data_IF_408147157185
#
_entry.id   IF_408147157185
#
_cell.length_a   1.000
_cell.length_b   1.000
_cell.length_c   1.000
_cell.angle_alpha   90.00
_cell.angle_beta   90.00
_cell.angle_gamma   90.00
#
_symmetry.space_group_name_H-M   'P 1'
#
loop_
_entity.id
_entity.type
_entity.pdbx_description
1 polymer ?
#
# COMPACT_ATOMS: atom_id res chain seq x y z
N UNK A 1 10.34 0.14 5.24
CA UNK A 1 11.30 -0.48 4.41
C UNK A 1 10.45 -1.51 3.13
N UNK A 2 10.60 -1.55 1.40
CA UNK A 2 10.23 -2.23 0.94
C UNK A 2 11.57 -2.68 -0.36
N UNK A 3 10.71 -4.39 -0.49
CA UNK A 3 12.06 -4.86 -1.50
C UNK A 3 11.34 -5.71 -2.52
N UNK A 4 11.77 -5.83 -3.83
CA UNK A 4 11.11 -5.86 -5.24
C UNK A 4 12.29 -6.81 -5.96
N UNK A 5 11.59 -7.52 -6.82
CA UNK A 5 12.08 -8.46 -7.87
C UNK A 5 11.23 -7.87 -9.03
N UNK A 6 11.87 -7.76 -10.28
CA UNK A 6 11.09 -8.26 -11.24
C UNK A 6 11.62 -8.89 -13.06
N UNK A 7 10.70 -9.01 -13.71
CA UNK A 7 11.34 -9.80 -15.07
C UNK A 7 11.07 -8.10 -15.93
N UNK A 8 11.89 -8.33 -17.04
CA UNK A 8 11.68 -7.21 -17.95
C UNK A 8 11.67 -8.37 -19.40
N UNK A 9 10.27 -8.15 -20.16
CA UNK A 9 10.36 -8.88 -20.99
C UNK A 9 10.07 -8.04 -22.73
N UNK A 10 10.93 -8.06 -24.04
CA UNK A 10 10.66 -7.25 -24.99
C UNK A 10 9.12 -8.23 -25.80
N UNK A 11 8.62 -7.21 -25.97
CA UNK A 11 7.36 -8.08 -26.49
C UNK A 11 7.25 -7.18 -27.96
N UNK A 12 5.94 -7.57 -28.93
CA UNK A 12 6.19 -6.87 -29.86
C UNK A 12 5.21 -5.36 -29.57
N UNK A 13 6.15 -4.16 -30.39
CA UNK A 13 5.64 -3.13 -29.84
C UNK A 13 6.09 -2.35 -28.82
N UNK A 14 6.75 -3.29 -28.32
CA UNK A 14 6.96 -2.17 -26.58
C UNK A 14 7.44 -3.35 -25.78
N UNK A 15 7.83 -3.07 -24.06
CA UNK A 15 8.48 -3.93 -22.98
C UNK A 15 7.13 -4.45 -21.78
N UNK A 16 7.27 -4.97 -21.45
CA UNK A 16 6.35 -5.54 -20.56
C UNK A 16 7.10 -5.83 -18.68
N UNK A 17 6.71 -5.01 -17.53
CA UNK A 17 7.95 -6.23 -16.99
C UNK A 17 6.62 -6.55 -15.96
N UNK A 18 7.11 -7.49 -15.31
CA UNK A 18 6.18 -7.90 -14.12
C UNK A 18 6.75 -8.39 -12.78
N UNK A 19 6.54 -7.96 -11.78
CA UNK A 19 7.29 -8.06 -10.61
C UNK A 19 6.49 -8.67 -9.45
N UNK A 20 7.27 -8.61 -7.86
CA UNK A 20 6.56 -8.88 -6.92
C UNK A 20 7.46 -8.06 -6.09
N UNK A 21 6.70 -7.49 -4.83
CA UNK A 21 7.15 -7.18 -3.77
C UNK A 21 6.56 -7.07 -2.64
N UNK A 22 7.65 -7.15 -1.35
CA UNK A 22 7.02 -7.85 0.39
C UNK A 22 7.90 -6.12 0.90
N UNK A 23 7.17 -5.48 1.94
CA UNK A 23 7.50 -4.64 2.84
C UNK A 23 7.10 -4.42 3.96
N UNK A 24 8.00 -4.01 5.15
CA UNK A 24 7.60 -4.05 6.11
C UNK A 24 7.53 -2.60 6.98
N UNK A 25 6.29 -1.68 7.35
CA UNK A 25 5.92 -0.67 8.05
C UNK A 25 6.02 -0.42 9.03
N UNK A 26 6.33 0.68 9.49
CA UNK A 26 6.06 0.65 11.09
C UNK A 26 6.05 2.38 11.34
N UNK A 27 4.70 2.52 12.14
CA UNK A 27 4.73 3.83 12.35
C UNK A 27 4.77 4.57 13.71
N UNK A 28 4.91 5.14 13.71
CA UNK A 28 4.53 5.92 15.89
C UNK A 28 3.78 7.37 15.31
N UNK A 29 2.51 6.75 15.93
CA UNK A 29 1.37 7.85 16.09
C UNK A 29 1.15 8.61 17.78
N UNK A 30 1.80 9.93 17.31
CA UNK A 30 1.84 10.19 18.60
C UNK A 30 0.92 11.04 18.85
N UNK A 31 -0.01 11.19 20.33
CA UNK A 31 -1.33 11.85 20.02
C UNK A 31 -1.12 12.92 21.16
N UNK A 32 -1.64 14.31 20.80
CA UNK A 32 -1.23 15.63 21.42
C UNK A 32 -1.78 15.21 23.23
N UNK A 33 -2.75 14.52 23.59
CA UNK A 33 -3.26 14.17 24.86
C UNK A 33 -2.21 13.12 25.34
N UNK A 34 -0.98 12.87 24.96
CA UNK A 34 -0.37 11.80 25.97
C UNK A 34 0.04 10.59 25.64
N UNK A 35 -0.96 10.13 24.45
CA UNK A 35 -1.12 8.40 23.91
C UNK A 35 0.03 8.29 22.80
N UNK A 36 0.47 6.93 23.01
CA UNK A 36 1.58 6.37 21.77
C UNK A 36 0.49 5.09 21.65
N UNK A 37 0.69 5.31 20.10
CA UNK A 37 0.05 4.35 19.49
C UNK A 37 1.02 3.63 18.70
N UNK A 38 1.41 2.62 18.15
CA UNK A 38 2.62 2.15 16.58
C UNK A 38 1.45 0.74 15.89
N UNK A 39 1.55 1.50 15.19
CA UNK A 39 1.18 0.38 13.75
C UNK A 39 2.03 -0.12 12.95
N UNK A 40 2.60 -1.43 13.18
CA UNK A 40 3.08 -2.23 12.52
C UNK A 40 2.37 -2.51 11.11
N UNK A 41 3.06 -2.53 10.45
CA UNK A 41 2.43 -3.53 8.66
C UNK A 41 3.34 -4.37 8.00
N UNK A 42 2.92 -5.20 7.58
CA UNK A 42 3.86 -6.32 6.65
C UNK A 42 2.91 -6.83 5.83
N UNK A 43 3.56 -5.88 4.06
CA UNK A 43 2.86 -6.03 3.01
C UNK A 43 3.29 -6.62 2.29
N UNK A 44 2.47 -7.77 1.14
CA UNK A 44 3.02 -8.11 -0.07
C UNK A 44 2.50 -7.87 -1.45
N UNK A 45 2.83 -7.89 -2.27
CA UNK A 45 2.64 -6.94 -3.63
C UNK A 45 2.67 -7.31 -5.22
N UNK A 46 2.23 -7.16 -6.45
CA UNK A 46 2.42 -7.32 -7.31
C UNK A 46 2.61 -6.05 -8.30
N UNK A 47 3.43 -6.03 -9.06
CA UNK A 47 3.33 -5.02 -10.11
C UNK A 47 3.52 -5.63 -11.70
N UNK A 48 2.80 -5.01 -12.42
CA UNK A 48 2.79 -5.20 -14.02
C UNK A 48 2.93 -3.69 -14.49
N UNK A 49 3.19 -3.89 -15.64
CA UNK A 49 3.74 -2.41 -16.36
C UNK A 49 3.93 -3.07 -17.61
N UNK A 50 3.43 -1.88 -18.55
CA UNK A 50 3.86 -1.97 -19.85
C UNK A 50 3.71 -0.18 -20.33
N UNK A 51 4.76 -0.78 -21.55
CA UNK A 51 5.16 0.72 -22.53
C UNK A 51 5.24 0.17 -24.02
N UNK A 52 4.24 0.86 -24.16
CA UNK A 52 4.57 0.35 -26.11
C UNK A 52 5.16 1.62 -26.48
N UNK A 53 5.90 1.18 -28.08
CA UNK A 53 7.17 2.10 -28.40
C UNK A 53 6.51 3.50 -28.61
N UNK A 54 5.14 3.98 -29.23
CA UNK A 54 4.48 5.24 -28.83
C UNK A 54 4.54 5.91 -28.03
N UNK A 55 4.96 5.56 -26.93
CA UNK A 55 4.83 6.46 -25.61
C UNK A 55 3.73 6.36 -24.59
N UNK A 56 3.08 5.69 -25.09
CA UNK A 56 1.78 4.79 -24.22
C UNK A 56 2.26 3.97 -22.97
N UNK A 57 1.70 4.41 -21.52
CA UNK A 57 2.06 3.45 -20.86
C UNK A 57 0.69 3.24 -20.08
N UNK A 58 1.12 1.82 -19.10
CA UNK A 58 0.20 1.16 -18.55
C UNK A 58 0.69 0.27 -17.41
N UNK A 59 0.39 0.60 -16.09
CA UNK A 59 1.52 0.30 -14.81
C UNK A 59 -0.14 0.33 -13.88
N UNK A 60 -0.04 -0.90 -13.48
CA UNK A 60 -0.55 -1.89 -12.51
C UNK A 60 -0.14 -2.08 -11.45
N UNK A 61 -0.24 -2.06 -9.67
CA UNK A 61 -0.46 -2.69 -8.84
C UNK A 61 -1.21 -3.05 -8.00
N UNK A 62 -1.33 -4.58 -7.45
CA UNK A 62 -2.20 -4.86 -6.37
C UNK A 62 -0.92 -5.19 -5.23
N UNK A 63 -1.87 -4.52 -3.82
CA UNK A 63 -1.22 -4.94 -2.32
C UNK A 63 -1.65 -5.59 -1.41
N UNK A 64 -1.74 -6.50 -0.71
CA UNK A 64 -2.30 -6.93 0.20
C UNK A 64 -1.25 -6.06 1.68
N UNK A 65 -1.85 -6.20 2.53
CA UNK A 65 -1.43 -5.95 3.77
C UNK A 65 -1.91 -6.30 5.13
N UNK A 66 -1.36 -6.83 6.10
CA UNK A 66 -1.83 -6.91 7.37
C UNK A 66 -0.92 -6.23 8.48
N UNK A 67 -1.77 -5.59 9.02
CA UNK A 67 -1.75 -4.16 9.72
C UNK A 67 -2.24 -5.11 11.43
N UNK A 68 -1.03 -4.57 11.90
CA UNK A 68 -0.93 -5.21 13.65
C UNK A 68 -0.67 -3.44 14.17
N UNK A 69 -2.08 -3.54 14.94
CA UNK A 69 -2.08 -2.24 15.70
C UNK A 69 -2.08 -2.62 17.14
N UNK A 70 -1.85 -2.08 18.05
CA UNK A 70 -1.28 -2.01 19.30
C UNK A 70 -1.83 -0.70 19.81
N UNK A 71 -2.97 -0.70 20.24
CA UNK A 71 -3.72 0.30 20.88
C UNK A 71 -3.88 -0.09 22.13
N UNK A 72 -2.61 1.03 23.04
CA UNK A 72 -2.48 0.99 24.87
C UNK A 72 -3.22 2.46 25.51
N UNK A 73 -4.88 1.76 25.90
CA UNK A 73 -4.79 3.09 26.17
C UNK A 73 -5.35 3.11 27.41
N UNK A 74 -5.13 4.38 28.49
CA UNK A 74 -5.31 4.49 29.77
C UNK A 74 -6.64 5.22 29.46
N UNK A 75 -7.71 3.94 30.29
CA UNK A 75 -8.95 4.54 30.71
C UNK A 75 -9.12 5.85 32.13
N UNK A 76 -10.18 6.50 31.74
CA UNK A 76 -10.40 7.57 32.76
C UNK A 76 -10.89 7.10 34.05
N UNK A 77 -10.61 6.00 34.54
CA UNK A 77 -10.75 5.15 35.80
C UNK A 77 -9.86 4.44 36.36
N UNK A 78 -8.33 4.25 35.47
CA UNK A 78 -7.12 3.86 36.36
C UNK A 78 -6.81 2.81 36.16
N UNK A 79 -7.72 1.99 34.57
CA UNK A 79 -7.47 0.41 33.80
C UNK A 79 -6.86 1.07 32.90
N UNK A 80 -5.83 0.01 32.37
CA UNK A 80 -4.97 0.17 30.78
C UNK A 80 -6.09 -0.89 30.32
N UNK A 81 -6.63 -0.59 28.83
CA UNK A 81 -6.86 -1.20 28.10
C UNK A 81 -6.17 -1.25 27.09
N UNK A 82 -5.46 -2.82 26.56
CA UNK A 82 -4.64 -3.13 25.91
C UNK A 82 -5.04 -3.84 24.86
N UNK A 83 -5.08 -3.39 23.60
CA UNK A 83 -6.18 -3.85 22.38
C UNK A 83 -4.85 -4.58 21.58
N UNK A 84 -4.70 -5.25 21.20
CA UNK A 84 -3.95 -5.84 19.90
C UNK A 84 -5.07 -6.09 18.95
N UNK A 85 -5.33 -5.39 17.62
CA UNK A 85 -5.81 -6.10 16.12
C UNK A 85 -5.43 -6.04 15.34
N UNK A 86 -5.62 -7.28 14.83
CA UNK A 86 -4.88 -7.29 13.27
C UNK A 86 -6.08 -7.34 11.90
N UNK A 87 -5.89 -5.97 11.49
CA UNK A 87 -6.65 -5.98 10.17
C UNK A 87 -5.53 -6.38 9.15
N UNK A 88 -6.54 -7.00 7.96
CA UNK A 88 -5.93 -7.30 6.39
C UNK A 88 -6.49 -5.91 5.98
N UNK A 89 -5.42 -5.69 4.92
CA UNK A 89 -6.09 -4.74 3.47
C UNK A 89 -5.58 -4.90 2.08
N UNK A 90 -6.36 -4.82 1.46
CA UNK A 90 -6.09 -4.72 -0.09
C UNK A 90 -6.19 -3.32 -0.99
N UNK A 91 -5.16 -3.21 -1.17
CA UNK A 91 -5.47 -2.27 -2.24
C UNK A 91 -4.34 -2.49 -3.93
N UNK A 92 -5.46 -1.68 -4.54
CA UNK A 92 -4.94 -1.62 -6.03
C UNK A 92 -4.95 -0.41 -6.51
N UNK A 93 -3.84 0.01 -7.81
CA UNK A 93 -3.55 1.23 -8.35
C UNK A 93 -3.58 0.76 -9.45
N UNK A 94 -4.26 1.82 -10.51
CA UNK A 94 -3.49 1.20 -11.79
C UNK A 94 -3.55 3.19 -12.60
N UNK A 95 -2.47 3.23 -13.43
CA UNK A 95 -2.10 4.49 -14.11
C UNK A 95 -2.11 4.10 -15.43
N UNK A 96 -1.89 5.08 -16.40
CA UNK A 96 -1.80 5.13 -17.82
C UNK A 96 -1.68 6.55 -18.22
N UNK A 97 -0.55 6.97 -19.39
CA UNK A 97 -0.33 7.89 -20.09
C UNK A 97 0.33 7.56 -20.94
N UNK A 98 0.64 9.02 -21.52
CA UNK A 98 1.24 8.86 -22.68
C UNK A 98 2.71 10.10 -22.66
N UNK A 99 3.81 9.69 -22.92
CA UNK A 99 5.30 10.58 -22.91
C UNK A 99 5.41 11.03 -24.42
N UNK A 100 5.43 12.41 -24.65
CA UNK A 100 5.22 13.42 -25.58
C UNK A 100 6.88 13.82 -24.78
N UNK A 101 7.71 13.36 -26.20
CA UNK A 101 9.34 14.46 -26.09
C UNK A 101 9.60 15.27 -27.32
N UNK A 102 9.97 16.41 -26.78
CA UNK A 102 10.32 16.99 -28.09
C UNK A 102 11.51 17.82 -27.71
N UNK A 103 12.61 17.32 -28.00
CA UNK A 103 13.92 18.16 -28.03
C UNK A 103 14.32 18.11 -26.07
N UNK A 104 14.53 19.27 -25.62
CA UNK A 104 14.50 19.43 -24.29
C UNK A 104 12.86 19.22 -23.46
N UNK A 105 12.20 19.11 -24.46
CA UNK A 105 10.42 18.99 -23.42
C UNK A 105 10.28 17.75 -23.03
N UNK A 106 9.65 17.25 -21.96
CA UNK A 106 9.21 16.14 -21.96
C UNK A 106 7.83 16.52 -20.76
N UNK A 107 6.70 15.93 -21.67
CA UNK A 107 5.45 16.35 -21.08
C UNK A 107 4.83 15.08 -20.97
N UNK A 108 3.73 14.37 -19.81
CA UNK A 108 3.67 13.04 -19.74
C UNK A 108 1.72 13.73 -18.93
N UNK A 109 0.97 13.75 -19.97
CA UNK A 109 -0.05 13.60 -19.62
C UNK A 109 -0.53 12.16 -18.83
N UNK A 110 -1.18 12.07 -17.70
CA UNK A 110 -1.90 10.33 -17.26
C UNK A 110 -3.24 10.37 -16.57
N UNK A 111 -3.13 9.81 -16.28
CA UNK A 111 -4.75 9.42 -15.04
C UNK A 111 -4.29 8.10 -14.17
N UNK A 112 -4.65 7.91 -13.13
CA UNK A 112 -4.69 6.76 -12.04
C UNK A 112 -5.71 6.73 -11.38
N UNK A 113 -6.10 5.24 -10.90
CA UNK A 113 -7.10 5.15 -9.58
C UNK A 113 -6.65 4.23 -9.32
N UNK A 114 -6.84 5.03 -7.91
CA UNK A 114 -6.32 4.13 -6.41
C UNK A 114 -7.79 3.48 -5.84
N UNK A 115 -7.48 2.84 -5.23
CA UNK A 115 -9.26 1.83 -4.42
C UNK A 115 -8.12 0.99 -3.19
N UNK A 116 -8.37 0.98 -2.27
CA UNK A 116 -8.07 0.50 -1.14
C UNK A 116 -9.72 -0.22 0.03
N UNK A 117 -9.26 -1.46 0.35
CA UNK A 117 -10.56 -1.69 1.52
C UNK A 117 -9.68 -2.62 2.56
N UNK A 118 -10.38 -2.62 3.54
CA UNK A 118 -9.82 -3.04 4.65
C UNK A 118 -11.33 -3.91 5.42
N UNK A 119 -10.13 -5.51 5.67
CA UNK A 119 -11.57 -5.78 6.60
C UNK A 119 -11.37 -5.15 8.10
N UNK A 120 -12.51 -4.71 8.79
CA UNK A 120 -12.39 -4.84 10.05
C UNK A 120 -12.31 -6.46 10.97
N UNK A 121 -11.19 -6.23 11.87
CA UNK A 121 -11.55 -7.95 12.80
C UNK A 121 -12.88 -7.25 13.77
N UNK A 122 -13.56 -8.60 13.98
CA UNK A 122 -14.56 -8.97 14.56
C UNK A 122 -14.33 -8.39 16.56
N UNK A 123 -14.98 -7.52 16.75
CA UNK A 123 -14.36 -7.48 18.13
C UNK A 123 -14.84 -8.68 19.25
N UNK A 124 -13.70 -9.36 19.55
CA UNK A 124 -14.16 -10.43 20.55
C UNK A 124 -13.53 -9.52 22.22
N UNK A 125 -14.22 -8.66 22.34
CA UNK A 125 -13.97 -8.23 24.25
C UNK A 125 -14.22 -9.62 25.18
N UNK A 126 -13.82 -10.06 25.53
CA UNK A 126 -13.44 -10.91 26.59
C UNK A 126 -14.63 -10.41 27.84
N UNK A 127 -14.96 -9.66 27.56
CA UNK A 127 -16.50 -9.05 28.76
C UNK A 127 -17.92 -9.49 27.99
N UNK A 128 -17.85 -9.75 27.24
CA UNK A 128 -19.21 -10.38 26.70
C UNK A 128 -20.30 -9.39 26.34
N UNK A 129 -19.48 -8.10 25.76
CA UNK A 129 -20.16 -6.88 25.21
C UNK A 129 -18.81 -6.92 23.78
#
# INVERSE_FOLDING_TARGET
MTVGIDSRNDIPEGIATLGAFMGYSHSHIGFDRGGHGSVGSYSLGGYASWEHESGFYLDGIVKLNRFESNVAGKMSSGGAANGSYHSNGLGGHIETGMRFTDGNWNLTPYASLTGFTADNPEYHLSNGM
#
